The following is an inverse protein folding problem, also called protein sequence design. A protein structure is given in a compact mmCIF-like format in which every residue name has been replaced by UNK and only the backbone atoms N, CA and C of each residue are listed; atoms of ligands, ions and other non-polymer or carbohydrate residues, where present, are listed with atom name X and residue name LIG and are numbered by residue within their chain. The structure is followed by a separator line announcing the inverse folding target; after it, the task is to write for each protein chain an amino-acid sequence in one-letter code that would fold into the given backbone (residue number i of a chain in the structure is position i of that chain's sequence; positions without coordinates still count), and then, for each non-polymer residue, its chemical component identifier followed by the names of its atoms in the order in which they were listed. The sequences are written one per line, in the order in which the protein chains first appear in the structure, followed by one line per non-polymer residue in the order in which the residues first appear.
data_IF_023055205041
#
_entry.id   IF_023055205041
#
_cell.length_a   1.000
_cell.length_b   1.000
_cell.length_c   1.000
_cell.angle_alpha   90.00
_cell.angle_beta   90.00
_cell.angle_gamma   90.00
#
_symmetry.space_group_name_H-M   'P 1'
#
loop_
_entity.id
_entity.type
_entity.pdbx_description
1 polymer ?
#
# COMPACT_ATOMS: atom_id res chain seq x y z
N UNK A 1 12.50 -18.62 16.36
CA UNK A 1 10.98 -18.24 16.82
C UNK A 1 10.90 -16.54 16.26
N UNK A 2 9.72 -16.35 15.64
CA UNK A 2 9.14 -15.42 16.03
C UNK A 2 9.29 -14.23 17.53
N UNK A 3 9.89 -13.12 17.88
CA UNK A 3 10.25 -12.13 18.65
C UNK A 3 9.51 -11.05 18.42
N UNK A 4 8.18 -11.09 19.28
CA UNK A 4 7.14 -9.97 19.26
C UNK A 4 7.62 -8.68 20.22
N UNK A 5 9.00 -8.87 20.86
CA UNK A 5 9.22 -7.63 21.66
C UNK A 5 10.40 -6.58 20.55
N UNK A 6 11.30 -7.87 19.56
CA UNK A 6 11.78 -7.06 18.70
C UNK A 6 11.01 -6.21 18.21
N UNK A 7 9.70 -6.26 17.31
CA UNK A 7 8.85 -5.25 16.81
C UNK A 7 8.36 -4.35 17.43
N UNK A 8 7.70 -4.98 18.88
CA UNK A 8 7.40 -3.48 19.36
C UNK A 8 8.49 -2.47 20.14
N UNK A 9 9.77 -2.92 19.86
CA UNK A 9 10.92 -2.48 20.38
C UNK A 9 11.02 -1.27 18.96
N UNK A 10 10.81 -2.00 17.65
CA UNK A 10 10.86 -1.48 16.90
C UNK A 10 9.91 0.01 16.68
N UNK A 11 8.86 0.03 16.79
CA UNK A 11 6.96 0.43 16.96
C UNK A 11 8.04 1.60 17.44
N UNK A 12 8.41 1.24 19.06
CA UNK A 12 8.60 2.61 20.27
C UNK A 12 9.55 3.56 19.33
N UNK A 13 10.49 2.79 18.79
CA UNK A 13 11.32 3.94 18.48
C UNK A 13 11.20 4.48 16.66
N UNK A 14 10.10 3.67 16.34
CA UNK A 14 9.74 4.54 14.81
C UNK A 14 8.75 6.01 15.67
N UNK A 15 7.62 5.44 16.14
CA UNK A 15 7.00 6.75 16.69
C UNK A 15 7.77 7.44 17.48
N UNK A 16 8.78 7.33 17.99
CA UNK A 16 10.11 8.53 18.79
C UNK A 16 10.57 9.13 17.60
N UNK A 17 10.92 8.39 16.67
CA UNK A 17 11.84 9.04 15.45
C UNK A 17 11.04 10.10 14.53
N UNK A 18 10.00 9.75 14.82
CA UNK A 18 8.47 10.62 13.58
C UNK A 18 8.36 12.02 14.46
N UNK A 19 8.04 12.08 15.84
CA UNK A 19 8.25 12.79 17.11
C UNK A 19 9.28 13.84 16.94
N UNK A 20 10.73 13.26 17.08
CA UNK A 20 11.73 14.09 16.73
C UNK A 20 12.32 14.45 15.67
N UNK A 21 12.60 13.77 14.92
CA UNK A 21 13.13 14.42 13.42
C UNK A 21 12.03 14.74 12.41
N UNK A 22 12.53 15.48 11.48
CA UNK A 22 11.66 16.04 10.11
C UNK A 22 11.52 14.86 9.28
N UNK A 23 10.10 15.23 8.67
CA UNK A 23 9.97 14.04 7.78
C UNK A 23 10.95 12.90 7.25
N UNK A 24 11.84 13.55 6.37
CA UNK A 24 13.15 12.56 5.12
C UNK A 24 14.19 12.24 6.51
N UNK A 25 14.58 12.79 7.31
CA UNK A 25 15.08 12.25 8.69
C UNK A 25 14.52 11.17 8.93
N UNK A 26 13.00 11.17 9.27
CA UNK A 26 12.37 9.98 10.13
C UNK A 26 12.31 9.06 8.70
N UNK A 27 11.99 8.88 7.36
CA UNK A 27 12.07 7.84 6.64
C UNK A 27 13.31 7.59 6.00
N UNK A 28 14.04 8.09 5.84
CA UNK A 28 15.73 7.24 6.13
C UNK A 28 16.30 6.01 7.32
N UNK A 29 16.13 6.89 8.22
CA UNK A 29 15.97 6.25 9.39
C UNK A 29 15.42 5.13 9.83
N UNK A 30 14.08 4.81 9.62
CA UNK A 30 12.99 3.49 9.42
C UNK A 30 13.13 2.80 8.26
N UNK A 31 13.24 3.27 7.02
CA UNK A 31 13.64 2.31 5.86
C UNK A 31 14.78 1.72 6.04
N UNK A 32 15.83 2.43 6.40
CA UNK A 32 17.63 1.99 6.90
C UNK A 32 17.51 0.41 8.08
N UNK A 33 16.65 0.73 8.55
CA UNK A 33 16.39 -0.37 9.77
C UNK A 33 15.45 -1.39 9.01
N UNK A 34 14.49 -1.45 8.14
CA UNK A 34 13.79 -2.42 7.61
C UNK A 34 14.32 -2.85 6.58
N UNK A 35 15.52 -2.05 5.76
CA UNK A 35 16.15 -2.65 4.73
C UNK A 35 17.22 -3.75 5.38
N UNK A 36 17.66 -3.81 6.69
CA UNK A 36 18.46 -4.59 7.22
C UNK A 36 17.73 -5.64 8.39
N UNK A 37 15.89 -5.78 8.14
CA UNK A 37 15.65 -6.28 9.18
C UNK A 37 15.49 -8.03 8.24
N UNK A 38 15.34 -9.06 9.01
CA UNK A 38 15.17 -9.95 8.40
C UNK A 38 13.62 -10.36 7.65
N UNK A 39 13.83 -11.19 6.76
CA UNK A 39 12.57 -11.00 6.13
C UNK A 39 11.07 -11.11 6.69
N UNK A 40 11.59 -12.58 7.58
CA UNK A 40 10.23 -12.95 8.69
C UNK A 40 9.29 -11.89 9.05
N UNK A 41 10.32 -10.82 9.42
CA UNK A 41 9.75 -9.69 10.02
C UNK A 41 9.07 -8.40 9.07
N UNK A 42 9.50 -8.29 7.92
CA UNK A 42 9.11 -7.20 6.83
C UNK A 42 8.14 -7.10 6.88
N UNK A 43 6.85 -7.55 7.37
CA UNK A 43 5.59 -7.62 6.90
C UNK A 43 4.98 -6.39 7.68
N UNK A 44 5.77 -6.58 9.08
CA UNK A 44 5.50 -5.84 9.92
C UNK A 44 5.99 -4.73 10.28
N UNK A 45 7.18 -4.66 10.13
CA UNK A 45 8.03 -3.92 10.03
C UNK A 45 7.83 -2.19 8.95
N UNK A 46 7.15 -3.10 7.83
CA UNK A 46 6.64 -2.03 6.76
C UNK A 46 5.49 -0.64 7.23
N UNK A 47 4.95 -1.35 8.40
CA UNK A 47 3.91 -0.84 8.59
C UNK A 47 4.11 0.61 9.39
N UNK A 48 5.63 0.60 10.00
CA UNK A 48 5.80 1.49 10.65
C UNK A 48 6.06 3.27 9.82
N UNK A 49 6.41 2.56 8.44
CA UNK A 49 6.41 3.67 7.34
C UNK A 49 5.00 4.16 7.31
N UNK A 50 3.76 3.71 7.43
CA UNK A 50 2.54 4.27 7.33
C UNK A 50 2.46 5.93 8.02
N UNK A 51 3.52 6.09 9.16
CA UNK A 51 3.47 7.33 9.65
C UNK A 51 3.84 8.35 8.59
N UNK A 52 5.15 8.21 7.90
CA UNK A 52 5.95 9.22 6.68
C UNK A 52 4.37 9.71 5.74
N UNK A 53 3.89 8.91 5.44
CA UNK A 53 3.00 9.03 4.56
C UNK A 53 3.60 9.95 3.28
N UNK A 54 4.33 9.20 2.62
CA UNK A 54 5.28 10.42 1.25
C UNK A 54 5.70 9.48 0.29
N UNK A 55 5.57 10.33 -1.04
CA UNK A 55 5.44 9.52 -2.53
C UNK A 55 7.14 8.71 -2.29
N UNK A 56 8.08 8.88 -1.68
CA UNK A 56 9.23 8.40 -1.47
C UNK A 56 8.65 7.06 -0.41
N UNK A 57 8.11 6.12 0.00
CA UNK A 57 7.39 5.17 0.43
C UNK A 57 6.98 4.40 -0.46
N UNK A 58 6.66 4.94 -2.10
CA UNK A 58 6.31 4.20 -2.93
C UNK A 58 8.27 3.65 -2.98
N UNK A 59 8.56 4.32 -3.77
CA UNK A 59 9.48 4.40 -4.32
C UNK A 59 10.86 3.31 -3.64
N UNK A 60 10.72 3.56 -2.28
CA UNK A 60 11.12 2.18 -1.35
C UNK A 60 10.59 1.22 -1.54
N UNK A 61 9.14 0.69 -1.82
CA UNK A 61 8.69 -0.13 -2.39
C UNK A 61 8.92 -1.15 -3.61
N UNK A 62 9.28 -0.03 -4.03
CA UNK A 62 9.23 -0.13 -5.70
C UNK A 62 10.71 -0.77 -5.03
N UNK A 63 11.80 -0.74 -4.67
CA UNK A 63 13.00 -0.83 -5.00
C UNK A 63 13.35 -2.21 -3.60
N UNK A 64 12.39 -2.61 -3.15
CA UNK A 64 12.35 -3.59 -2.38
C UNK A 64 11.66 -4.82 -2.52
N UNK A 65 11.01 -4.29 -3.71
CA UNK A 65 9.77 -5.56 -4.60
C UNK A 65 10.64 -6.95 -3.99
N UNK A 66 12.10 -7.33 -4.68
CA UNK A 66 12.63 -8.33 -4.64
C UNK A 66 12.59 -9.02 -3.53
N UNK A 67 12.28 -8.79 -2.11
CA UNK A 67 12.54 -9.24 -0.92
C UNK A 67 11.12 -9.51 -0.34
N UNK A 68 10.14 -9.06 -1.08
CA UNK A 68 8.51 -9.40 -0.72
C UNK A 68 8.25 -11.12 -1.23
N UNK A 69 8.45 -12.00 -0.33
CA UNK A 69 8.08 -13.21 -0.92
C UNK A 69 6.07 -13.37 -0.84
N UNK A 70 5.23 -12.61 0.25
CA UNK A 70 3.97 -12.25 0.38
C UNK A 70 3.33 -11.11 0.69
N UNK A 71 2.51 -11.16 0.05
CA UNK A 71 1.63 -9.76 -0.81
C UNK A 71 0.34 -9.97 0.33
N UNK A 72 0.69 -9.33 1.45
CA UNK A 72 -0.56 -9.34 2.38
C UNK A 72 -1.20 -7.97 2.01
N UNK A 73 -2.32 -7.28 2.78
CA UNK A 73 -2.81 -6.37 3.23
C UNK A 73 -2.36 -4.95 3.59
N UNK A 74 -1.09 -5.38 4.44
CA UNK A 74 -0.16 -4.06 5.30
C UNK A 74 0.48 -3.47 3.53
N UNK A 75 0.39 -4.08 3.13
CA UNK A 75 1.53 -3.30 1.80
C UNK A 75 0.12 -2.19 0.99
N UNK A 76 -0.83 -2.82 0.88
CA UNK A 76 -1.64 -1.98 -0.08
C UNK A 76 -2.30 -1.10 1.04
N UNK A 77 -2.38 -1.40 2.08
CA UNK A 77 -2.13 0.09 3.32
C UNK A 77 -1.45 0.94 3.04
N UNK A 78 -0.45 0.04 3.49
CA UNK A 78 1.10 1.07 2.95
C UNK A 78 1.12 1.93 1.58
N UNK A 79 0.73 1.42 0.95
CA UNK A 79 0.99 1.99 -0.75
C UNK A 79 -0.15 3.46 -0.82
N UNK A 80 -1.46 2.98 -0.26
CA UNK A 80 -2.68 3.61 -0.22
C UNK A 80 -2.51 4.59 0.71
N UNK A 81 -1.72 4.62 1.96
CA UNK A 81 -1.56 5.80 2.64
C UNK A 81 -0.47 6.77 2.29
N UNK A 82 0.54 6.51 1.15
CA UNK A 82 1.65 7.43 0.76
C UNK A 82 1.84 7.93 -0.42
N UNK A 83 0.60 9.03 -0.13
CA UNK A 83 -0.17 9.64 -1.53
C UNK A 83 0.02 8.80 -3.09
N UNK A 84 -0.57 7.86 -2.86
CA UNK A 84 -0.38 6.92 -3.69
C UNK A 84 -1.02 7.51 -5.36
N UNK A 85 -0.57 7.38 -6.39
CA UNK A 85 -1.17 8.08 -7.76
C UNK A 85 -1.34 7.03 -8.87
N UNK A 86 -1.89 7.10 -9.71
CA UNK A 86 -2.33 6.94 -10.79
C UNK A 86 -1.48 6.06 -11.99
N UNK A 87 -0.62 6.95 -11.99
CA UNK A 87 0.75 6.52 -12.93
C UNK A 87 1.53 5.52 -12.13
N UNK A 88 1.73 5.21 -10.69
CA UNK A 88 2.19 5.03 -10.13
C UNK A 88 1.28 3.20 -10.37
N UNK A 89 0.39 3.30 -9.93
CA UNK A 89 -0.50 2.08 -9.74
C UNK A 89 -0.30 1.70 -11.65
N UNK A 90 -0.56 2.02 -12.59
CA UNK A 90 -0.53 1.46 -13.59
C UNK A 90 1.21 0.94 -14.21
N UNK A 91 1.59 1.75 -13.44
CA UNK A 91 3.29 0.77 -14.01
C UNK A 91 3.38 -0.18 -13.39
N UNK A 92 2.83 -0.23 -11.73
CA UNK A 92 3.16 -1.29 -10.80
C UNK A 92 2.32 -2.62 -11.62
N UNK A 93 0.93 -2.27 -11.84
CA UNK A 93 0.30 -3.35 -12.79
C UNK A 93 1.05 -4.11 -14.17
N UNK A 94 1.98 -3.10 -14.82
CA UNK A 94 2.71 -3.57 -15.78
C UNK A 94 3.92 -4.17 -15.65
N UNK A 95 4.37 -3.99 -14.20
CA UNK A 95 5.53 -4.77 -14.07
C UNK A 95 5.70 -6.29 -12.94
N UNK A 96 4.20 -6.54 -13.20
CA UNK A 96 3.58 -7.88 -12.74
C UNK A 96 3.62 -8.12 -11.04
N UNK A 97 3.89 -9.46 -10.83
CA UNK A 97 3.87 -9.46 -9.21
C UNK A 97 5.50 -9.23 -8.60
N UNK A 98 5.91 -8.93 -7.37
CA UNK A 98 4.51 -9.02 -6.37
C UNK A 98 4.32 -7.07 -6.30
N UNK A 99 4.32 -6.21 -7.13
CA UNK A 99 3.70 -4.80 -7.52
C UNK A 99 2.62 -4.73 -7.84
N UNK A 100 2.38 -5.80 -8.91
CA UNK A 100 0.79 -5.62 -9.31
C UNK A 100 -0.16 -5.77 -8.08
N UNK A 101 0.23 -6.93 -7.49
CA UNK A 101 -1.08 -7.29 -6.28
C UNK A 101 -0.91 -5.82 -5.28
N UNK A 102 -0.21 -5.62 -4.44
CA UNK A 102 0.61 -4.42 -3.90
C UNK A 102 -0.24 -3.03 -4.76
N UNK A 103 -0.25 -3.41 -5.89
CA UNK A 103 -1.15 -1.76 -6.36
C UNK A 103 -2.81 -2.51 -6.57
N UNK A 104 -3.16 -3.22 -6.77
CA UNK A 104 -4.42 -3.56 -6.85
C UNK A 104 -5.06 -3.48 -5.31
N UNK A 105 -4.80 -3.64 -4.45
CA UNK A 105 -5.06 -4.12 -3.08
C UNK A 105 -4.55 -1.79 -2.58
N UNK A 106 -3.89 -1.45 -2.88
CA UNK A 106 -4.13 -0.03 -2.89
C UNK A 106 -5.05 0.71 -3.43
N UNK A 107 -5.31 0.23 -4.97
CA UNK A 107 -6.39 0.80 -5.44
C UNK A 107 -7.98 0.66 -4.80
N UNK A 108 -8.65 -0.45 -4.20
CA UNK A 108 -9.57 -0.64 -2.91
C UNK A 108 -9.10 -0.06 -2.07
N UNK A 109 -8.19 0.56 -1.41
CA UNK A 109 -8.04 1.49 -0.47
C UNK A 109 -8.75 2.89 -0.65
N UNK A 110 -7.94 3.13 -2.14
CA UNK A 110 -8.07 4.74 -2.78
C UNK A 110 -9.53 4.56 -3.28
N UNK A 111 -10.29 3.61 -3.79
CA UNK A 111 -11.42 3.88 -4.62
C UNK A 111 -12.61 3.14 -3.13
N UNK A 112 -12.67 2.84 -2.36
CA UNK A 112 -13.82 2.72 -1.22
C UNK A 112 -14.22 3.93 -1.41
N UNK A 113 -15.80 3.76 -1.17
CA UNK A 113 -16.99 4.61 -0.93
C UNK A 113 -17.61 4.24 0.55
N UNK A 114 -18.65 5.47 1.33
CA UNK A 114 -19.14 5.00 2.84
C UNK A 114 -18.54 4.84 3.59
N UNK A 115 -19.18 3.95 4.33
CA UNK A 115 -18.98 3.51 5.96
C UNK A 115 -17.48 2.47 5.90
N UNK A 116 -16.20 2.72 6.23
CA UNK A 116 -15.24 1.85 5.79
C UNK A 116 -14.89 0.74 6.84
N UNK A 117 -16.38 0.51 7.66
CA UNK A 117 -16.24 -0.22 9.07
C UNK A 117 -15.60 -1.43 8.63
N UNK A 118 -15.07 -2.21 7.74
CA UNK A 118 -14.00 -3.15 7.79
C UNK A 118 -12.38 -2.41 8.09
N UNK A 119 -12.48 -1.26 7.04
CA UNK A 119 -11.09 -0.64 7.39
C UNK A 119 -10.36 0.03 9.03
N UNK A 120 -9.02 -0.13 9.08
CA UNK A 120 -8.72 0.16 10.45
C UNK A 120 -9.17 1.74 10.83
N UNK A 121 -9.40 2.44 11.94
CA UNK A 121 -9.66 3.74 12.37
C UNK A 121 -8.77 4.59 11.21
N UNK A 122 -7.85 4.06 11.57
CA UNK A 122 -6.61 5.20 10.87
C UNK A 122 -6.95 4.89 9.54
N UNK A 123 -7.12 4.56 9.06
CA UNK A 123 -7.59 4.65 7.16
C UNK A 123 -8.93 5.10 6.76
N UNK A 124 -9.68 5.02 7.59
CA UNK A 124 -10.97 5.87 8.01
C UNK A 124 -10.62 7.40 8.14
N UNK A 125 -9.71 7.84 8.93
CA UNK A 125 -9.51 9.47 8.89
C UNK A 125 -8.66 9.88 8.03
N UNK A 126 -7.63 8.84 7.84
CA UNK A 126 -7.54 9.29 6.58
C UNK A 126 -7.67 9.55 4.22
N UNK A 127 -8.77 8.32 4.68
CA UNK A 127 -9.40 8.27 3.40
C UNK A 127 -8.44 8.50 2.17
N UNK A 128 -7.65 7.62 1.97
CA UNK A 128 -7.02 7.76 0.56
C UNK A 128 -7.39 7.89 -0.41
N UNK A 129 -7.08 8.59 -1.28
CA UNK A 129 -7.89 8.71 -2.70
C UNK A 129 -6.34 8.83 -3.57
N UNK A 130 -6.78 8.58 -5.30
CA UNK A 130 -5.44 8.90 -6.54
C UNK A 130 -5.50 10.27 -5.94
N UNK A 131 -4.16 10.56 -6.04
CA UNK A 131 -3.82 11.72 -5.76
C UNK A 131 -4.09 12.63 -7.44
N UNK A 132 -3.98 12.38 -8.13
CA UNK A 132 -4.33 12.15 -10.08
C UNK A 132 -5.55 12.59 -10.59
N UNK A 133 -6.49 11.52 -9.49
CA UNK A 133 -8.03 11.51 -9.65
C UNK A 133 -8.25 10.94 -11.08
N UNK A 134 -7.92 9.95 -11.31
CA UNK A 134 -7.89 9.63 -12.48
C UNK A 134 -9.42 9.18 -13.11
N UNK A 135 -9.77 9.15 -14.48
CA UNK A 135 -11.51 8.75 -14.47
C UNK A 135 -11.56 7.87 -14.43
N UNK A 136 -12.76 7.31 -13.31
CA UNK A 136 -12.95 5.44 -13.87
C UNK A 136 -13.33 5.05 -14.14
N UNK A 137 -13.73 5.43 -15.65
CA UNK A 137 -13.19 4.70 -16.86
C UNK A 137 -11.60 4.32 -17.25
N UNK A 138 -11.31 4.83 -17.24
CA UNK A 138 -9.73 4.77 -17.19
C UNK A 138 -9.27 4.07 -16.48
N UNK A 139 -9.56 3.69 -15.41
CA UNK A 139 -8.73 2.65 -13.68
C UNK A 139 -9.43 1.67 -14.19
N UNK A 140 -11.04 1.47 -14.59
CA UNK A 140 -11.63 0.48 -14.79
C UNK A 140 -11.13 -0.56 -16.19
N UNK A 141 -10.91 0.26 -17.14
CA UNK A 141 -10.20 -0.58 -18.24
C UNK A 141 -8.78 -1.11 -18.10
N UNK A 142 -8.45 -0.44 -17.53
CA UNK A 142 -6.81 -0.83 -17.42
C UNK A 142 -6.91 -1.91 -16.15
N UNK A 143 -7.61 -1.78 -15.19
CA UNK A 143 -7.71 -3.16 -14.19
C UNK A 143 -8.48 -4.66 -14.98
N UNK A 144 -10.07 -4.15 -15.84
CA UNK A 144 -9.72 -5.27 -16.60
C UNK A 144 -8.67 -5.75 -17.84
N UNK A 145 -7.85 -4.81 -18.05
CA UNK A 145 -7.24 -5.41 -19.36
C UNK A 145 -5.73 -6.31 -18.26
N UNK A 146 -5.68 -5.65 -17.44
CA UNK A 146 -5.00 -6.71 -16.12
C UNK A 146 -5.09 -8.20 -15.89
N UNK A 147 -6.65 -8.66 -15.91
CA UNK A 147 -7.07 -9.60 -15.42
C UNK A 147 -6.75 -10.37 -16.89
N UNK A 148 -6.23 -10.17 -18.10
CA UNK A 148 -6.23 -11.16 -19.54
C UNK A 148 -4.57 -11.61 -18.57
N UNK A 149 -3.48 -10.59 -18.41
CA UNK A 149 -2.54 -11.29 -17.37
C UNK A 149 -2.17 -12.28 -16.42
N UNK A 150 -3.26 -11.65 -15.21
CA UNK A 150 -2.94 -12.48 -13.91
C UNK A 150 -4.62 -12.65 -13.92
N UNK A 151 -5.12 -13.71 -13.69
CA UNK A 151 -6.57 -14.11 -13.25
C UNK A 151 -6.71 -14.80 -12.79
N UNK A 152 -6.00 -15.18 -11.99
CA UNK A 152 -6.28 -15.43 -10.38
C UNK A 152 -7.66 -15.39 -9.48
N UNK A 153 -8.44 -16.28 -8.88
CA UNK A 153 -9.29 -15.82 -8.08
C UNK A 153 -9.08 -14.60 -7.06
N UNK A 154 -7.85 -14.47 -6.55
CA UNK A 154 -7.96 -13.09 -5.31
C UNK A 154 -7.89 -12.34 -6.50
N UNK A 155 -7.27 -12.10 -7.43
CA UNK A 155 -7.04 -10.99 -8.67
C UNK A 155 -8.04 -10.53 -8.70
N UNK A 156 -9.11 -11.81 -9.82
CA UNK A 156 -10.68 -11.11 -9.77
C UNK A 156 -11.53 -10.65 -8.99
N UNK A 157 -11.64 -11.28 -7.75
CA UNK A 157 -12.00 -10.19 -6.54
C UNK A 157 -11.91 -9.06 -6.32
N UNK A 158 -10.71 -8.93 -6.47
CA UNK A 158 -9.56 -6.97 -5.83
C UNK A 158 -10.51 -6.42 -7.46
N UNK A 159 -10.20 -7.22 -8.48
CA UNK A 159 -10.67 -6.13 -9.79
C UNK A 159 -12.19 -5.99 -9.51
N UNK A 160 -12.91 -6.55 -9.16
CA UNK A 160 -14.27 -6.74 -9.04
C UNK A 160 -14.72 -5.52 -8.12
N UNK A 161 -14.52 -5.68 -7.15
CA UNK A 161 -14.34 -5.18 -5.88
C UNK A 161 -13.75 -3.20 -6.48
N UNK A 162 -12.42 -3.22 -7.30
CA UNK A 162 -12.47 -1.74 -7.54
C UNK A 162 -13.39 -1.08 -8.69
N UNK A 163 -13.87 -2.09 -9.23
CA UNK A 163 -15.03 -1.47 -10.32
C UNK A 163 -16.29 -1.36 -9.63
N UNK A 164 -16.64 -1.90 -8.82
CA UNK A 164 -18.10 -1.67 -8.25
C UNK A 164 -17.92 -0.39 -6.95
N UNK A 165 -16.68 -0.44 -6.02
CA UNK A 165 -16.36 1.08 -5.84
C UNK A 165 -16.59 2.14 -6.66
N UNK A 166 -16.00 1.81 -8.01
CA UNK A 166 -15.50 2.91 -8.64
C UNK A 166 -17.18 3.68 -9.30
N UNK A 167 -18.00 2.71 -9.45
CA UNK A 167 -19.28 2.75 -10.22
C UNK A 167 -20.11 2.96 -9.63
N UNK A 168 -20.44 2.52 -8.59
CA UNK A 168 -21.24 2.82 -7.50
C UNK A 168 -21.23 4.19 -6.57
N UNK A 169 -19.81 4.69 -6.91
CA UNK A 169 -19.88 5.94 -6.52
C UNK A 169 -20.26 7.43 -7.10
N UNK A 170 -21.80 6.69 -7.93
CA UNK A 170 -22.00 7.86 -8.57
C UNK A 170 -23.62 7.74 -8.89
N UNK A 171 -24.22 7.67 -7.54
CA UNK A 171 -25.43 7.55 -7.20
C UNK A 171 -25.76 8.16 -6.18
#
# INVERSE_FOLDING_TARGET
MYDQNKIDDFFLRSEQTIKTCDRDSAFILISSEIDNCETRYLNEYITALNFIRHEKVLDWIEMSAHRITDVNLSWGHLAASSYFNWNKADKWLTKGRPLSLISLDALVFCTSIGERLNQSPWMRQIQPRLVDNPKPEIVAARVQEYLKTDAVPRTKRVVNQIIENIFDAGY
#
